data_IF_083996279286
#
_entry.id   IF_083996279286
#
_cell.length_a   1.000
_cell.length_b   1.000
_cell.length_c   1.000
_cell.angle_alpha   90.00
_cell.angle_beta   90.00
_cell.angle_gamma   90.00
#
_symmetry.space_group_name_H-M   'P 1'
#
loop_
_entity.id
_entity.type
_entity.pdbx_description
1 polymer ?
#
# COMPACT_ATOMS: atom_id res chain seq x y z
N UNK A 1 13.84 -2.07 -7.17
CA UNK A 1 14.11 -1.42 -5.32
C UNK A 1 13.87 -2.64 -5.35
N UNK A 2 14.59 -3.85 -4.18
CA UNK A 2 13.89 -4.46 -3.57
C UNK A 2 13.81 -4.55 -2.47
N UNK A 3 12.27 -4.92 -1.56
CA UNK A 3 11.91 -4.57 -0.76
C UNK A 3 12.03 -5.79 0.16
N UNK A 4 12.28 -5.86 1.65
CA UNK A 4 12.47 -7.03 2.74
C UNK A 4 11.47 -6.93 3.86
N UNK A 5 11.04 -8.26 3.77
CA UNK A 5 9.82 -8.19 5.13
C UNK A 5 9.58 -9.81 6.17
N UNK A 6 9.26 -9.45 6.79
CA UNK A 6 9.07 -10.79 7.43
C UNK A 6 7.33 -10.86 7.84
N UNK A 7 6.59 -11.99 7.70
CA UNK A 7 5.50 -12.60 8.21
C UNK A 7 5.02 -13.58 9.47
N UNK A 8 4.57 -13.27 10.42
CA UNK A 8 4.69 -14.47 11.19
C UNK A 8 3.27 -14.99 11.20
N UNK A 9 3.35 -16.63 11.02
CA UNK A 9 2.42 -17.45 10.77
C UNK A 9 2.26 -18.23 12.28
N UNK A 10 1.33 -18.65 12.72
CA UNK A 10 1.75 -19.38 13.90
C UNK A 10 2.82 -19.57 14.42
N UNK A 11 4.00 -18.06 15.27
CA UNK A 11 5.09 -18.23 15.92
C UNK A 11 6.24 -18.24 14.66
N UNK A 12 5.93 -18.81 13.55
CA UNK A 12 6.75 -19.24 12.54
C UNK A 12 7.35 -17.89 11.94
N UNK A 13 8.59 -17.06 11.94
CA UNK A 13 9.22 -16.17 10.88
C UNK A 13 8.98 -16.53 9.82
N UNK A 14 8.51 -15.53 8.86
CA UNK A 14 8.57 -16.22 7.15
C UNK A 14 9.10 -15.42 6.33
N UNK A 15 9.98 -15.00 5.50
CA UNK A 15 11.01 -13.69 4.96
C UNK A 15 9.66 -13.48 3.66
N UNK A 16 9.98 -12.46 3.62
CA UNK A 16 9.25 -11.86 1.93
C UNK A 16 9.96 -11.15 1.67
N UNK A 17 10.18 -10.75 0.04
CA UNK A 17 10.70 -9.82 -0.76
C UNK A 17 9.23 -9.92 -1.71
N UNK A 18 9.81 -7.94 -2.23
CA UNK A 18 9.51 -7.45 -2.93
C UNK A 18 10.42 -6.98 -4.31
N UNK A 19 10.11 -7.49 -5.38
CA UNK A 19 11.57 -7.48 -6.25
C UNK A 19 11.09 -7.37 -8.02
N UNK A 20 10.94 -6.17 -8.14
CA UNK A 20 10.76 -6.09 -9.74
C UNK A 20 9.00 -5.72 -10.02
N UNK A 21 8.00 -5.43 -8.39
CA UNK A 21 6.70 -4.89 -8.26
C UNK A 21 5.95 -6.85 -8.04
N UNK A 22 6.98 -7.64 -7.57
CA UNK A 22 6.15 -9.28 -7.94
C UNK A 22 7.01 -9.53 -6.06
N UNK A 23 5.73 -10.04 -5.53
CA UNK A 23 5.84 -10.32 -4.18
C UNK A 23 6.89 -11.48 -4.04
N UNK A 24 7.49 -12.18 -3.69
CA UNK A 24 8.17 -13.48 -3.26
C UNK A 24 8.58 -13.90 -1.41
N UNK A 25 8.01 -14.95 -0.94
CA UNK A 25 7.93 -15.99 0.38
C UNK A 25 8.81 -17.08 -0.01
N UNK A 26 9.71 -17.21 0.99
CA UNK A 26 10.58 -17.55 1.85
C UNK A 26 9.72 -19.15 1.74
N UNK A 27 9.78 -20.31 0.48
CA UNK A 27 9.44 -21.58 1.06
C UNK A 27 10.29 -22.50 1.63
N UNK A 28 11.71 -22.34 1.75
CA UNK A 28 12.50 -23.12 2.87
C UNK A 28 11.94 -22.29 4.23
N UNK A 29 11.67 -21.40 5.06
CA UNK A 29 10.90 -20.89 5.93
C UNK A 29 9.47 -21.82 6.17
N UNK A 30 8.71 -21.97 5.41
CA UNK A 30 7.61 -22.84 5.44
C UNK A 30 7.72 -23.93 5.23
N UNK A 31 9.00 -24.74 4.77
CA UNK A 31 9.39 -25.95 4.83
C UNK A 31 10.19 -26.27 6.07
N UNK A 32 10.33 -25.90 6.90
CA UNK A 32 10.88 -25.84 8.28
C UNK A 32 9.50 -26.93 8.97
N UNK A 33 8.44 -26.37 8.50
CA UNK A 33 7.12 -26.90 9.43
C UNK A 33 7.10 -28.54 9.08
N UNK A 34 7.60 -29.08 8.05
CA UNK A 34 7.40 -30.26 7.81
C UNK A 34 9.07 -30.92 8.41
N UNK A 35 9.96 -30.55 7.75
CA UNK A 35 11.48 -30.83 8.38
C UNK A 35 12.34 -29.96 9.00
N UNK A 36 12.02 -29.25 10.06
CA UNK A 36 13.25 -28.62 10.11
C UNK A 36 14.64 -28.53 10.21
N UNK A 37 15.20 -30.19 10.30
CA UNK A 37 16.77 -30.47 9.72
C UNK A 37 17.38 -30.20 8.34
N UNK A 38 16.41 -30.26 7.64
CA UNK A 38 16.54 -30.67 6.00
C UNK A 38 15.60 -29.81 5.45
N UNK A 39 15.01 -28.17 5.41
CA UNK A 39 13.83 -27.79 4.95
C UNK A 39 14.21 -27.82 3.05
N UNK A 40 15.98 -27.91 2.90
CA UNK A 40 16.13 -27.89 1.65
C UNK A 40 15.50 -29.33 0.46
N UNK A 41 15.64 -30.56 1.28
CA UNK A 41 14.96 -31.58 1.01
C UNK A 41 13.66 -31.76 0.47
N UNK A 42 12.52 -30.73 1.68
CA UNK A 42 11.01 -31.12 1.81
C UNK A 42 10.93 -30.14 -0.09
N UNK A 43 11.77 -29.05 -0.26
CA UNK A 43 11.45 -28.05 -1.09
C UNK A 43 11.38 -28.89 -2.44
N UNK A 44 12.94 -29.47 -2.57
CA UNK A 44 12.92 -30.89 -3.88
C UNK A 44 12.18 -32.18 -4.22
N UNK A 45 11.76 -32.15 -2.41
CA UNK A 45 10.63 -33.66 -2.98
C UNK A 45 9.43 -32.79 -3.24
N UNK A 46 9.01 -31.53 -3.23
CA UNK A 46 7.72 -31.16 -3.95
C UNK A 46 8.19 -30.92 -5.51
N UNK A 47 9.20 -30.40 -5.44
CA UNK A 47 9.38 -29.94 -7.23
C UNK A 47 9.79 -31.28 -7.65
N UNK A 48 10.40 -32.12 -7.65
CA UNK A 48 9.94 -33.51 -7.75
C UNK A 48 8.39 -34.26 -8.64
N UNK A 49 7.10 -33.77 -7.97
CA UNK A 49 6.11 -34.15 -8.18
C UNK A 49 5.85 -33.07 -9.70
N UNK A 50 5.58 -34.25 -10.57
CA UNK A 50 4.59 -33.86 -11.85
C UNK A 50 3.48 -32.81 -11.62
N UNK A 51 3.00 -32.66 -10.77
CA UNK A 51 1.38 -32.04 -10.61
C UNK A 51 2.18 -30.60 -10.08
N UNK A 52 3.24 -30.60 -9.27
CA UNK A 52 4.13 -29.45 -9.37
C UNK A 52 4.78 -28.98 -10.32
N UNK A 53 5.44 -29.31 -11.44
CA UNK A 53 6.04 -29.08 -12.56
C UNK A 53 4.85 -28.33 -13.32
N UNK A 54 3.97 -29.07 -13.57
CA UNK A 54 2.98 -28.43 -14.32
C UNK A 54 2.06 -27.26 -13.68
N UNK A 55 2.02 -26.92 -12.62
CA UNK A 55 1.59 -26.05 -11.75
C UNK A 55 2.56 -24.86 -12.54
N UNK A 56 4.14 -25.14 -12.02
CA UNK A 56 5.05 -24.14 -12.16
C UNK A 56 5.22 -23.99 -13.85
N UNK A 57 5.55 -24.71 -14.49
CA UNK A 57 5.47 -24.37 -15.65
C UNK A 57 4.46 -23.26 -16.86
N UNK A 58 2.87 -23.96 -16.16
CA UNK A 58 1.78 -22.95 -16.19
C UNK A 58 1.82 -21.58 -15.97
N UNK A 59 2.55 -21.35 -14.65
CA UNK A 59 2.89 -20.27 -14.00
C UNK A 59 3.69 -18.91 -14.71
N UNK A 60 4.57 -20.29 -15.17
CA UNK A 60 5.70 -19.23 -16.21
C UNK A 60 5.46 -19.17 -17.29
N UNK A 61 4.72 -20.02 -17.65
CA UNK A 61 3.94 -19.83 -19.56
C UNK A 61 3.30 -18.33 -19.61
N UNK A 62 2.47 -17.99 -18.19
CA UNK A 62 1.34 -17.07 -18.21
C UNK A 62 1.99 -15.62 -17.89
N UNK A 63 3.47 -15.76 -17.09
CA UNK A 63 4.02 -14.48 -16.43
C UNK A 63 5.22 -14.25 -16.67
N UNK A 64 5.81 -15.11 -17.73
CA UNK A 64 7.44 -14.80 -17.92
C UNK A 64 7.41 -15.16 -19.68
N UNK A 65 7.64 -13.95 -19.95
CA UNK A 65 7.75 -14.21 -21.88
C UNK A 65 9.34 -14.81 -22.04
N UNK A 66 9.90 -15.15 -21.22
CA UNK A 66 11.57 -15.97 -21.61
C UNK A 66 11.56 -17.09 -20.75
N UNK A 67 10.54 -17.21 -20.21
CA UNK A 67 10.01 -18.61 -20.45
C UNK A 67 10.49 -20.13 -20.90
N UNK A 68 11.60 -20.94 -21.02
CA UNK A 68 12.04 -21.74 -21.89
C UNK A 68 10.85 -23.11 -22.13
N UNK A 69 9.64 -23.39 -22.68
CA UNK A 69 8.83 -23.80 -22.45
C UNK A 69 9.34 -25.23 -23.39
N UNK A 70 10.26 -25.50 -24.63
CA UNK A 70 10.90 -26.49 -25.12
C UNK A 70 11.90 -27.14 -24.51
N UNK A 71 12.38 -26.62 -23.21
CA UNK A 71 13.39 -27.37 -21.80
C UNK A 71 12.57 -27.52 -21.06
N UNK A 72 11.41 -27.26 -20.53
CA UNK A 72 10.59 -27.88 -20.19
C UNK A 72 9.53 -28.90 -20.17
N UNK A 73 9.37 -29.40 -21.50
CA UNK A 73 8.37 -30.43 -21.78
C UNK A 73 9.33 -31.78 -21.43
N UNK A 74 10.53 -31.80 -22.00
CA UNK A 74 11.12 -32.95 -21.21
C UNK A 74 11.13 -33.21 -19.75
N UNK A 75 11.20 -31.93 -19.08
CA UNK A 75 11.63 -31.86 -17.47
C UNK A 75 10.12 -32.62 -16.73
N UNK A 76 9.04 -32.18 -17.98
CA UNK A 76 7.53 -33.01 -17.75
C UNK A 76 6.91 -33.95 -17.33
N UNK A 77 7.86 -34.17 -18.35
CA UNK A 77 7.72 -35.82 -19.30
C UNK A 77 8.41 -36.98 -18.54
N UNK A 78 9.74 -36.44 -17.40
CA UNK A 78 10.14 -37.33 -16.59
C UNK A 78 10.02 -36.85 -15.22
N UNK A 79 9.20 -36.02 -14.87
CA UNK A 79 8.91 -35.48 -13.70
C UNK A 79 7.82 -36.68 -13.01
N UNK A 80 8.16 -37.06 -11.67
CA UNK A 80 7.22 -37.95 -10.75
C UNK A 80 7.77 -39.66 -10.87
N UNK A 81 9.01 -39.70 -11.97
CA UNK A 81 9.75 -40.97 -12.23
C UNK A 81 10.43 -41.28 -10.96
N UNK A 82 10.85 -42.36 -10.64
CA UNK A 82 12.01 -42.91 -9.05
C UNK A 82 12.98 -41.81 -9.50
N UNK A 83 13.64 -41.87 -11.02
CA UNK A 83 15.35 -41.04 -11.14
C UNK A 83 14.94 -40.24 -11.08
N UNK A 84 13.87 -39.09 -11.77
CA UNK A 84 13.96 -37.75 -11.84
C UNK A 84 14.19 -37.00 -10.28
N UNK A 85 15.08 -35.74 -10.06
CA UNK A 85 15.13 -34.77 -9.56
C UNK A 85 15.26 -33.58 -9.96
N UNK A 86 14.58 -32.46 -9.06
CA UNK A 86 14.39 -31.34 -9.44
C UNK A 86 15.23 -30.18 -8.28
N UNK A 87 15.73 -29.64 -8.42
CA UNK A 87 16.35 -27.90 -7.65
C UNK A 87 15.97 -26.74 -7.94
N UNK A 88 15.27 -26.58 -7.09
CA UNK A 88 15.40 -24.45 -7.42
C UNK A 88 15.96 -24.00 -8.51
N UNK A 89 17.45 -24.05 -8.24
CA UNK A 89 18.85 -23.40 -9.11
C UNK A 89 18.80 -24.51 -10.19
N UNK A 90 18.44 -25.55 -10.56
CA UNK A 90 18.60 -26.52 -11.39
C UNK A 90 16.88 -26.11 -12.83
N UNK A 91 16.07 -25.86 -11.56
CA UNK A 91 14.75 -25.60 -12.65
C UNK A 91 14.78 -23.81 -13.08
N UNK A 92 15.85 -22.79 -12.55
CA UNK A 92 15.48 -21.88 -13.01
C UNK A 92 16.93 -21.57 -14.41
N UNK A 93 17.75 -22.46 -13.87
CA UNK A 93 19.18 -22.86 -14.80
C UNK A 93 18.31 -23.54 -16.17
N UNK A 94 17.84 -24.14 -16.30
CA UNK A 94 16.88 -24.80 -17.31
C UNK A 94 15.82 -24.05 -18.04
N UNK A 95 15.19 -22.87 -17.40
CA UNK A 95 13.94 -23.14 -17.81
C UNK A 95 14.06 -21.26 -17.85
N UNK A 96 14.88 -20.87 -17.60
CA UNK A 96 14.48 -19.29 -17.33
C UNK A 96 13.84 -18.53 -16.43
N UNK A 97 13.04 -19.40 -14.70
CA UNK A 97 12.23 -19.01 -14.81
C UNK A 97 12.06 -18.25 -13.50
N UNK A 98 10.83 -17.21 -13.48
CA UNK A 98 11.11 -16.18 -12.54
C UNK A 98 10.65 -16.56 -11.23
N UNK A 99 9.57 -17.33 -11.33
CA UNK A 99 8.45 -17.77 -9.99
C UNK A 99 9.35 -18.40 -8.83
N UNK A 100 10.38 -19.17 -8.85
CA UNK A 100 11.33 -19.69 -7.60
C UNK A 100 12.30 -19.20 -8.69
N UNK A 101 13.03 -18.61 -6.97
CA UNK A 101 14.86 -18.41 -7.20
C UNK A 101 15.73 -18.99 -5.72
N UNK A 102 16.47 -19.01 -5.65
CA UNK A 102 17.43 -19.44 -4.72
C UNK A 102 18.34 -18.29 -4.35
N UNK A 103 18.19 -17.80 -2.91
CA UNK A 103 19.69 -16.90 -2.41
C UNK A 103 20.17 -17.21 -1.21
N UNK A 104 21.55 -17.65 -1.62
CA UNK A 104 22.75 -17.93 -0.88
C UNK A 104 22.95 -16.31 0.51
N UNK A 105 23.73 -17.30 1.01
CA UNK A 105 24.15 -16.24 2.28
C UNK A 105 23.56 -16.32 3.51
N UNK A 106 23.62 -15.45 4.44
CA UNK A 106 23.04 -15.20 5.70
C UNK A 106 21.36 -14.77 5.40
N UNK A 107 20.50 -15.31 6.03
CA UNK A 107 19.21 -14.66 5.57
C UNK A 107 18.77 -15.82 4.24
N UNK A 108 19.44 -16.65 3.74
CA UNK A 108 19.17 -17.10 2.43
C UNK A 108 17.87 -17.90 2.71
N UNK A 109 17.59 -18.43 1.63
CA UNK A 109 16.81 -19.47 1.14
C UNK A 109 16.06 -19.28 -0.29
N UNK A 110 15.05 -20.57 -0.11
CA UNK A 110 14.43 -20.81 -2.16
C UNK A 110 12.94 -19.84 -1.65
N UNK A 111 12.97 -18.74 -2.60
CA UNK A 111 11.42 -17.99 -2.68
C UNK A 111 11.03 -18.00 -3.73
N UNK A 112 9.19 -18.43 -3.72
CA UNK A 112 8.66 -18.19 -4.61
C UNK A 112 7.67 -17.16 -4.42
N UNK A 113 7.24 -16.91 -6.14
CA UNK A 113 5.91 -16.38 -6.06
C UNK A 113 4.82 -16.45 -4.91
N UNK A 114 4.51 -15.43 -4.83
CA UNK A 114 2.74 -15.59 -3.92
C UNK A 114 1.93 -16.77 -3.80
N UNK A 115 1.37 -17.06 -5.21
CA UNK A 115 0.48 -17.88 -5.63
C UNK A 115 1.34 -19.32 -5.71
N UNK A 116 2.88 -19.59 -6.07
CA UNK A 116 3.25 -20.75 -6.06
C UNK A 116 3.92 -21.35 -4.51
N UNK A 117 4.12 -20.32 -3.50
CA UNK A 117 4.42 -20.38 -2.31
C UNK A 117 3.28 -20.95 -1.61
N UNK A 118 1.73 -19.96 -1.89
CA UNK A 118 0.76 -20.56 -1.36
C UNK A 118 0.81 -22.06 -1.66
N UNK A 119 0.48 -22.54 -2.90
CA UNK A 119 0.29 -24.38 -3.23
C UNK A 119 1.69 -24.91 -2.86
N UNK A 120 2.54 -24.27 -2.36
CA UNK A 120 3.77 -24.86 -1.79
C UNK A 120 3.36 -25.38 -0.25
N UNK A 121 2.54 -24.39 0.26
CA UNK A 121 2.13 -24.49 1.96
C UNK A 121 1.08 -25.21 2.25
N UNK A 122 0.16 -24.99 1.27
CA UNK A 122 -1.15 -26.38 0.64
C UNK A 122 -0.57 -27.79 0.76
N UNK A 123 0.70 -27.94 0.09
CA UNK A 123 1.17 -29.30 0.31
C UNK A 123 1.89 -29.31 1.72
N UNK A 124 2.45 -28.63 2.37
CA UNK A 124 3.18 -28.54 3.23
C UNK A 124 1.97 -29.21 4.74
N UNK A 125 0.89 -28.17 4.63
CA UNK A 125 -0.11 -28.17 5.29
C UNK A 125 -1.71 -27.11 5.25
N UNK A 126 -2.74 -27.76 4.54
CA UNK A 126 -3.82 -27.08 4.56
C UNK A 126 -4.11 -25.84 5.87
N UNK A 127 -3.76 -26.37 6.74
CA UNK A 127 -4.19 -24.93 7.51
C UNK A 127 -3.06 -24.17 8.09
N UNK A 128 -1.91 -24.36 7.47
CA UNK A 128 -0.59 -23.58 7.38
C UNK A 128 -0.99 -22.49 6.22
N UNK A 129 -1.18 -23.16 4.98
CA UNK A 129 -1.79 -22.44 4.03
C UNK A 129 -2.88 -21.08 4.47
N UNK A 130 -3.93 -21.64 4.96
CA UNK A 130 -5.08 -20.65 5.72
C UNK A 130 -4.51 -19.59 6.41
N UNK A 131 -3.90 -19.94 7.24
CA UNK A 131 -2.96 -18.70 8.08
C UNK A 131 -1.94 -17.68 7.44
N UNK A 132 -1.36 -18.25 6.40
CA UNK A 132 -0.44 -17.57 5.72
C UNK A 132 -1.51 -16.69 5.31
N UNK A 133 -1.98 -17.20 4.18
CA UNK A 133 -3.34 -16.64 2.86
C UNK A 133 -3.58 -15.10 3.93
N UNK A 134 -4.39 -15.46 5.13
CA UNK A 134 -4.76 -14.23 5.74
C UNK A 134 -3.86 -13.09 6.21
N UNK A 135 -2.50 -13.68 7.06
CA UNK A 135 -1.67 -12.80 7.53
C UNK A 135 -1.02 -12.10 6.25
N UNK A 136 -0.98 -12.66 5.28
CA UNK A 136 -0.64 -11.76 4.04
C UNK A 136 -1.53 -10.55 3.47
N UNK A 137 -3.17 -11.53 3.42
CA UNK A 137 -3.62 -10.37 3.23
C UNK A 137 -3.90 -9.05 3.68
N UNK A 138 -3.96 -9.40 5.23
CA UNK A 138 -3.86 -8.74 6.56
C UNK A 138 -3.22 -7.65 6.50
N UNK A 139 -1.52 -7.88 5.74
CA UNK A 139 -0.30 -7.03 5.53
C UNK A 139 -0.71 -6.33 4.39
N UNK A 140 -1.02 -6.70 3.22
CA UNK A 140 -1.51 -6.12 1.99
C UNK A 140 -2.73 -5.25 2.02
N UNK A 141 -3.84 -5.53 3.00
CA UNK A 141 -4.47 -4.26 3.54
C UNK A 141 -4.08 -3.16 3.90
N UNK A 142 -2.68 -3.40 5.06
CA UNK A 142 -2.28 -2.21 5.38
C UNK A 142 -1.32 -1.35 4.75
N UNK A 143 -0.50 -2.03 3.86
CA UNK A 143 0.21 -1.43 3.15
C UNK A 143 -0.02 -0.55 1.86
N UNK A 144 -1.92 -0.87 1.48
CA UNK A 144 -2.56 -0.45 0.83
C UNK A 144 -3.45 1.12 1.48
N UNK A 145 -3.35 0.82 2.88
CA UNK A 145 -4.05 2.14 3.60
C UNK A 145 -3.05 2.65 3.90
N UNK A 146 -1.77 2.52 3.89
CA UNK A 146 -0.64 3.44 4.14
C UNK A 146 0.25 4.14 2.88
N UNK A 147 -0.34 3.71 1.99
CA UNK A 147 0.23 4.17 0.33
C UNK A 147 -0.74 5.32 0.28
N UNK A 148 -2.28 4.86 0.13
CA UNK A 148 -3.52 6.03 0.34
C UNK A 148 -3.19 7.30 1.58
N UNK A 149 -2.75 6.94 2.57
CA UNK A 149 -2.73 8.56 3.58
C UNK A 149 -1.50 8.90 2.72
N UNK A 150 -0.08 8.57 2.09
CA UNK A 150 0.94 8.98 2.23
C UNK A 150 0.39 10.40 0.58
N UNK A 151 -0.29 9.24 -0.59
CA UNK A 151 -0.35 10.16 -1.36
C UNK A 151 -1.57 11.28 -1.05
N UNK A 152 -2.13 11.54 -0.50
CA UNK A 152 -3.24 11.95 0.58
C UNK A 152 -2.61 13.43 1.19
N UNK A 153 -1.90 12.63 1.94
CA UNK A 153 -0.94 13.97 2.40
C UNK A 153 -0.01 14.74 1.47
N UNK A 154 0.66 14.29 0.62
CA UNK A 154 1.32 14.71 -0.48
C UNK A 154 -0.06 15.70 -1.73
N UNK A 155 -0.86 15.46 -1.85
CA UNK A 155 -2.13 16.69 -2.23
C UNK A 155 -2.57 17.38 -1.34
N UNK A 156 -2.55 17.23 -0.23
CA UNK A 156 -2.73 18.42 0.71
C UNK A 156 -1.52 19.38 0.61
N UNK A 157 -0.09 18.80 0.67
CA UNK A 157 0.99 19.77 0.51
C UNK A 157 1.24 20.61 -0.31
N UNK A 158 0.41 20.15 -1.85
CA UNK A 158 0.38 20.77 -3.24
C UNK A 158 -0.41 21.79 -2.83
N UNK A 159 -2.01 21.38 -2.92
CA UNK A 159 -3.29 22.43 -2.58
C UNK A 159 -3.08 23.36 -1.74
N UNK A 160 -2.35 23.08 -0.28
CA UNK A 160 -2.01 24.50 1.03
C UNK A 160 -0.91 25.59 0.04
N UNK A 161 -0.07 25.02 -0.43
CA UNK A 161 1.06 25.70 -1.27
C UNK A 161 0.10 26.52 -2.28
N UNK A 162 -0.78 26.46 -2.83
CA UNK A 162 -1.51 27.00 -3.86
C UNK A 162 -2.38 27.82 -3.45
N UNK A 163 -2.99 27.23 -2.17
CA UNK A 163 -4.04 28.99 -1.50
C UNK A 163 -3.22 29.46 -1.13
N UNK A 164 -1.90 29.45 0.27
CA UNK A 164 -0.77 30.20 0.67
C UNK A 164 -0.16 31.10 -0.38
N UNK A 165 0.10 30.71 -1.97
CA UNK A 165 0.97 31.94 -3.03
C UNK A 165 -0.69 32.72 -3.38
N UNK A 166 -2.02 32.27 -3.41
CA UNK A 166 -2.93 33.24 -3.96
C UNK A 166 -3.31 34.22 -2.81
N UNK A 167 -3.16 33.92 -1.36
CA UNK A 167 -3.16 34.67 -0.42
C UNK A 167 -1.89 35.69 -0.09
N UNK A 168 -0.31 35.19 -0.27
CA UNK A 168 0.59 36.10 -0.60
C UNK A 168 0.19 37.37 -1.58
N UNK A 169 -0.30 37.07 -2.89
CA UNK A 169 -0.15 37.07 -4.05
C UNK A 169 -1.13 38.56 -3.98
N UNK A 170 -2.34 37.86 -3.70
CA UNK A 170 -3.70 39.19 -3.58
C UNK A 170 -4.40 39.84 -2.47
N UNK A 171 -3.51 39.10 -0.69
CA UNK A 171 -4.24 39.62 0.10
C UNK A 171 -3.35 40.51 1.03
N UNK A 172 -2.00 39.72 0.58
CA UNK A 172 -0.60 40.85 1.97
C UNK A 172 -0.08 41.66 0.80
N UNK A 173 -0.67 42.99 1.30
CA UNK A 173 -0.11 44.29 1.24
C UNK A 173 1.99 43.92 1.11
N UNK A 174 2.15 44.69 0.14
CA UNK A 174 3.50 45.09 -0.24
C UNK A 174 4.44 45.05 1.08
N UNK A 175 4.09 46.67 1.79
CA UNK A 175 4.66 46.87 2.89
C UNK A 175 3.84 46.64 4.05
N UNK A 176 4.26 44.99 4.76
CA UNK A 176 3.65 44.63 5.83
C UNK A 176 4.72 44.11 6.68
N UNK A 177 4.45 43.56 7.93
CA UNK A 177 5.48 43.18 8.54
C UNK A 177 5.26 41.57 8.71
N UNK A 178 6.04 40.68 8.90
CA UNK A 178 5.74 39.08 9.10
C UNK A 178 4.71 38.61 10.12
N UNK A 179 4.83 39.67 11.02
CA UNK A 179 3.92 39.37 11.91
C UNK A 179 2.40 39.62 11.46
N UNK A 180 2.10 40.64 11.19
CA UNK A 180 0.95 41.30 9.90
C UNK A 180 0.49 39.89 9.41
N UNK A 181 1.57 39.92 8.07
CA UNK A 181 1.24 38.55 7.27
C UNK A 181 0.85 37.55 7.64
N UNK A 182 1.95 37.14 8.83
CA UNK A 182 0.98 35.42 9.43
C UNK A 182 -0.70 35.61 9.96
N UNK A 183 -0.54 36.78 10.42
CA UNK A 183 -1.95 37.26 11.54
C UNK A 183 -3.40 37.14 9.59
N UNK A 184 -3.02 37.75 8.71
CA UNK A 184 -3.95 37.18 7.14
C UNK A 184 -3.81 36.03 6.80
N UNK A 185 -2.84 34.89 7.01
CA UNK A 185 -2.91 33.17 7.04
C UNK A 185 -3.48 32.87 7.80
N UNK A 186 -3.32 33.12 8.98
CA UNK A 186 -4.52 32.55 10.26
C UNK A 186 -5.79 32.75 9.98
N UNK A 187 -6.05 34.07 9.88
CA UNK A 187 -7.14 34.11 8.85
C UNK A 187 -8.12 33.84 8.52
N UNK A 188 -7.63 33.43 6.58
CA UNK A 188 -7.52 32.37 5.44
C UNK A 188 -7.37 31.31 5.99
N UNK A 189 -7.05 30.78 6.86
CA UNK A 189 -7.09 29.22 7.62
C UNK A 189 -8.71 29.01 8.22
N UNK A 190 -8.56 29.79 8.96
CA UNK A 190 -10.19 29.96 10.27
C UNK A 190 -11.34 29.92 8.72
N UNK A 191 -11.18 31.21 7.62
CA UNK A 191 -11.96 30.75 6.97
C UNK A 191 -12.68 29.47 5.93
N UNK A 192 -11.64 28.53 6.13
CA UNK A 192 -11.78 26.66 6.09
C UNK A 192 -11.98 26.09 7.06
N UNK A 193 -11.57 26.23 7.84
CA UNK A 193 -11.83 25.61 9.53
C UNK A 193 -13.48 26.29 9.71
N UNK A 194 -13.52 27.41 9.54
CA UNK A 194 -15.31 27.21 9.65
C UNK A 194 -16.21 27.12 9.10
N UNK A 195 -15.64 27.37 7.57
CA UNK A 195 -17.08 26.32 6.36
C UNK A 195 -16.91 24.74 6.48
N UNK A 196 -15.28 24.60 7.22
CA UNK A 196 -15.77 22.93 7.30
C UNK A 196 -16.37 22.04 8.46
N UNK A 197 -15.50 22.87 9.78
CA UNK A 197 -16.14 22.21 10.69
C UNK A 197 -17.01 23.70 11.83
N UNK A 198 -17.18 24.13 11.26
CA UNK A 198 -18.38 25.40 11.82
C UNK A 198 -17.64 26.36 13.02
N UNK A 199 -16.23 26.12 13.31
CA UNK A 199 -15.29 26.45 14.41
C UNK A 199 -14.00 27.13 13.25
N UNK A 200 -13.27 28.16 14.22
CA UNK A 200 -12.10 28.75 14.33
C UNK A 200 -10.95 27.39 15.04
N UNK A 201 -9.91 27.52 14.92
CA UNK A 201 -8.70 26.98 15.03
C UNK A 201 -8.33 26.93 16.77
N UNK A 202 -8.91 28.54 17.33
CA UNK A 202 -8.68 29.31 18.36
C UNK A 202 -10.24 28.03 19.37
N UNK A 203 -11.06 28.58 18.73
CA UNK A 203 -12.57 27.85 19.04
C UNK A 203 -12.21 26.20 19.42
N UNK A 204 -11.57 25.92 18.59
CA UNK A 204 -11.41 24.39 18.66
C UNK A 204 -10.28 23.82 19.90
N UNK A 205 -8.95 24.72 19.98
CA UNK A 205 -8.28 24.52 21.18
C UNK A 205 -9.10 24.91 22.51
N UNK A 206 -9.88 25.61 22.28
CA UNK A 206 -10.40 26.36 23.70
C UNK A 206 -11.30 24.69 24.15
N UNK A 207 -11.98 24.16 23.15
CA UNK A 207 -13.00 23.20 23.59
C UNK A 207 -12.31 21.79 23.33
N UNK A 208 -11.03 21.93 23.32
CA UNK A 208 -10.42 20.91 23.45
C UNK A 208 -8.56 20.39 24.12
N UNK A 209 -8.61 21.64 25.16
CA UNK A 209 -7.80 21.88 26.14
C UNK A 209 -6.29 20.51 26.08
N UNK A 210 -7.11 19.75 26.21
CA UNK A 210 -6.37 18.25 26.59
C UNK A 210 -5.46 17.50 25.88
N UNK A 211 -6.60 17.73 23.89
CA UNK A 211 -5.73 17.65 22.84
C UNK A 211 -4.42 18.59 22.21
N UNK A 212 -3.58 17.85 21.71
CA UNK A 212 -2.49 17.89 21.17
C UNK A 212 -2.71 18.60 19.72
N UNK A 213 -1.85 19.19 18.51
CA UNK A 213 -2.08 19.43 17.81
C UNK A 213 -3.57 20.59 17.06
N UNK A 214 -3.94 20.51 16.26
CA UNK A 214 -5.15 21.06 15.62
C UNK A 214 -5.96 20.56 14.85
N UNK A 215 -7.36 21.30 14.28
CA UNK A 215 -8.90 20.44 14.41
C UNK A 215 -8.72 19.36 13.24
N UNK A 216 -7.34 20.10 11.96
CA UNK A 216 -6.85 19.03 10.91
C UNK A 216 -6.48 17.41 11.21
N UNK A 217 -5.53 17.68 12.95
CA UNK A 217 -5.14 16.30 13.11
C UNK A 217 -6.03 15.16 13.25
N UNK A 218 -7.15 15.83 13.95
CA UNK A 218 -8.44 15.02 14.24
C UNK A 218 -9.53 14.50 13.12
N UNK A 219 -9.75 15.12 12.10
CA UNK A 219 -10.55 14.85 10.77
C UNK A 219 -10.68 13.91 9.85
N UNK A 220 -11.51 13.17 9.88
CA UNK A 220 -11.30 12.02 8.68
C UNK A 220 -11.23 12.29 7.66
N UNK A 221 -10.90 11.09 7.33
CA UNK A 221 -10.13 11.52 5.73
C UNK A 221 -11.15 11.72 4.73
N UNK A 222 -12.49 11.75 4.88
CA UNK A 222 -13.62 12.56 3.82
C UNK A 222 -13.46 13.86 4.13
N UNK A 223 -12.93 14.92 5.18
CA UNK A 223 -13.06 15.86 5.42
C UNK A 223 -11.81 16.63 5.04
N UNK A 224 -10.82 15.35 5.24
CA UNK A 224 -9.00 16.24 4.91
C UNK A 224 -9.47 16.14 3.37
N UNK A 225 -10.39 15.28 2.33
CA UNK A 225 -10.30 15.30 0.87
C UNK A 225 -10.91 16.73 0.69
N UNK A 226 -12.03 16.65 1.46
CA UNK A 226 -13.09 17.85 1.10
C UNK A 226 -12.34 19.13 1.47
N UNK A 227 -11.42 19.50 2.33
CA UNK A 227 -10.77 20.55 2.70
C UNK A 227 -9.38 20.97 1.53
N UNK A 228 -8.93 19.87 1.38
CA UNK A 228 -7.81 19.65 0.13
C UNK A 228 -8.93 20.50 -1.08
N UNK A 229 -9.43 20.43 -1.40
CA UNK A 229 -10.36 20.62 -2.62
C UNK A 229 -10.81 22.05 -2.12
N UNK A 230 -11.20 22.61 -1.14
CA UNK A 230 -11.45 23.54 -0.81
C UNK A 230 -10.30 24.48 -0.49
N UNK A 231 -9.03 24.24 -0.13
CA UNK A 231 -7.88 25.01 -0.61
C UNK A 231 -7.74 25.47 -2.12
N UNK A 232 -8.39 24.46 -2.84
CA UNK A 232 -7.98 25.30 -4.30
C UNK A 232 -8.88 26.13 -4.73
N UNK A 233 -10.20 25.84 -4.26
CA UNK A 233 -11.37 26.52 -4.42
C UNK A 233 -11.09 27.69 -3.98
N UNK A 234 -10.85 28.01 -2.53
CA UNK A 234 -10.58 29.24 -2.02
C UNK A 234 -9.47 30.37 -3.02
N UNK A 235 -8.27 29.57 -3.21
CA UNK A 235 -7.23 29.91 -4.04
C UNK A 235 -7.96 30.91 -5.44
N UNK A 236 -8.63 30.21 -6.26
CA UNK A 236 -9.53 30.50 -7.52
C UNK A 236 -10.20 31.70 -6.89
N UNK A 237 -10.83 31.48 -5.93
CA UNK A 237 -12.14 32.92 -5.23
C UNK A 237 -10.90 34.04 -5.15
N UNK A 238 -9.75 33.86 -4.05
CA UNK A 238 -9.33 35.08 -3.66
C UNK A 238 -8.63 35.44 -4.88
N UNK A 239 -8.13 34.65 -6.17
CA UNK A 239 -7.71 35.32 -7.90
C UNK A 239 -8.65 36.13 -8.42
N UNK A 240 -9.74 35.85 -8.10
CA UNK A 240 -10.93 36.33 -8.52
C UNK A 240 -11.59 37.79 -7.87
N UNK A 241 -10.58 38.04 -6.87
CA UNK A 241 -11.29 38.79 -5.90
C UNK A 241 -12.53 38.79 -4.90
N UNK A 242 -13.29 37.36 -4.56
CA UNK A 242 -14.38 37.87 -3.82
C UNK A 242 -14.20 37.60 -2.61
N UNK A 243 -14.88 38.82 -1.30
CA UNK A 243 -14.91 39.45 -0.38
C UNK A 243 -14.79 38.18 0.40
N UNK A 244 -14.00 37.73 1.48
CA UNK A 244 -13.75 36.85 2.29
C UNK A 244 -15.11 36.29 2.95
N UNK A 245 -15.96 36.88 2.98
CA UNK A 245 -17.42 36.81 4.21
C UNK A 245 -18.43 35.79 2.66
N UNK A 246 -18.37 36.58 1.41
CA UNK A 246 -18.80 35.71 0.74
C UNK A 246 -18.00 34.18 0.31
N UNK A 247 -16.61 33.94 0.22
CA UNK A 247 -16.02 33.10 0.04
C UNK A 247 -16.22 32.12 1.01
N UNK A 248 -16.46 32.58 1.94
CA UNK A 248 -17.24 31.65 3.55
C UNK A 248 -18.07 30.56 3.40
N UNK A 249 -19.32 31.71 2.91
CA UNK A 249 -20.60 31.52 2.51
C UNK A 249 -20.62 30.23 1.18
N UNK A 250 -19.50 30.70 0.28
CA UNK A 250 -19.68 29.26 -0.76
C UNK A 250 -18.92 28.15 -0.51
N UNK A 251 -17.90 28.62 0.03
CA UNK A 251 -17.12 27.45 0.54
C UNK A 251 -17.99 26.11 1.67
N UNK A 252 -18.32 26.97 2.60
CA UNK A 252 -19.37 26.01 3.57
C UNK A 252 -20.31 25.19 2.73
N UNK A 253 -21.63 25.87 1.65
CA UNK A 253 -22.21 25.49 0.42
C UNK A 253 -21.51 24.10 -0.03
N UNK A 254 -20.06 24.09 -0.92
CA UNK A 254 -19.14 23.12 -1.27
C UNK A 254 -19.11 21.93 -0.28
N UNK A 255 -18.60 22.88 0.95
CA UNK A 255 -18.13 21.31 2.26
C UNK A 255 -19.40 20.34 2.57
N UNK A 256 -20.51 21.01 2.44
CA UNK A 256 -22.08 20.53 2.63
C UNK A 256 -22.05 19.16 1.57
N UNK A 257 -22.12 19.72 -0.26
CA UNK A 257 -22.51 19.26 -0.91
C UNK A 257 -20.83 17.74 -1.34
N UNK A 258 -19.84 18.25 -0.95
CA UNK A 258 -19.01 17.23 -1.00
C UNK A 258 -18.81 16.46 0.14
N UNK A 259 -19.19 16.57 1.43
CA UNK A 259 -19.26 15.35 2.51
C UNK A 259 -20.54 14.65 1.91
N UNK A 260 -21.49 14.63 2.13
CA UNK A 260 -22.60 14.27 1.37
C UNK A 260 -22.32 12.86 0.45
N UNK A 261 -21.24 13.50 -0.90
CA UNK A 261 -20.91 12.61 -1.99
C UNK A 261 -20.23 11.77 -1.43
N UNK A 262 -18.77 11.77 -1.06
CA UNK A 262 -17.84 11.73 -0.24
C UNK A 262 -18.66 10.12 1.00
N UNK A 263 -19.68 10.56 1.98
CA UNK A 263 -20.66 9.83 2.94
C UNK A 263 -20.73 8.76 2.09
N UNK A 264 -21.66 9.12 1.07
CA UNK A 264 -22.50 8.03 0.07
C UNK A 264 -21.70 7.21 -0.10
N UNK A 265 -19.91 6.96 -0.56
CA UNK A 265 -19.43 6.55 -1.38
C UNK A 265 -18.37 5.12 -0.70
N UNK A 266 -18.27 5.99 0.76
CA UNK A 266 -18.01 5.64 1.92
C UNK A 266 -18.81 4.52 2.32
N UNK A 267 -19.70 4.48 2.58
CA UNK A 267 -20.67 3.66 2.93
C UNK A 267 -21.21 2.18 1.88
N UNK A 268 -21.27 2.86 0.37
CA UNK A 268 -21.30 1.76 -0.84
C UNK A 268 -20.04 1.16 -0.28
N UNK A 269 -18.83 1.13 -0.25
CA UNK A 269 -17.53 0.61 -0.03
C UNK A 269 -17.69 -0.66 1.38
N UNK A 270 -18.60 -0.16 1.97
CA UNK A 270 -18.82 -1.41 3.15
C UNK A 270 -19.60 -2.39 3.19
N UNK A 271 -20.38 -2.35 2.22
CA UNK A 271 -21.49 -3.18 1.72
C UNK A 271 -20.88 -3.90 0.55
N UNK A 272 -19.76 -4.01 0.51
CA UNK A 272 -18.76 -5.08 -0.54
C UNK A 272 -18.03 -6.08 0.16
#
# INVERSE_FOLDING_TARGET
MTKKGEIFVKDVAIKTMTKDGIDYICITDIARQKNAAEPKDVVKNWMRQKNTLEYLGLWEKLNNPNFKGVEFDPLLAEAGSNSFTMSPTRWVELTAAIGVFTKNGAGGGTFAQRDIAFKFANWVSVEFELYLVMEFQRLKAKEQELIGWTAKRELSKINYRIHTDAIKSHLIPEKVTSTQANIIYAEEADVLNVAMFGMTARQWRESNPDLKGNIRDYASVNELICLSNMENINAVLINDDIPQGERLVRLNQIAIHQMQILERNSNRNLLR
#
